data_IF_055472293088
#
_entry.id   IF_055472293088
#
_cell.length_a   1.000
_cell.length_b   1.000
_cell.length_c   1.000
_cell.angle_alpha   90.00
_cell.angle_beta   90.00
_cell.angle_gamma   90.00
#
_symmetry.space_group_name_H-M   'P 1'
#
loop_
_entity.id
_entity.type
_entity.pdbx_description
1 polymer ?
#
# COMPACT_ATOMS: atom_id res chain seq x y z
N UNK A 1 -19.42 -26.04 15.19
CA UNK A 1 -18.71 -25.58 14.46
C UNK A 1 -19.33 -24.12 14.13
N UNK A 2 -18.41 -23.61 14.78
CA UNK A 2 -18.97 -21.65 14.38
C UNK A 2 -18.89 -21.83 13.00
N UNK A 3 -19.84 -20.85 12.57
CA UNK A 3 -20.16 -20.06 11.37
C UNK A 3 -19.16 -18.71 11.01
N UNK A 4 -18.40 -19.18 10.43
CA UNK A 4 -17.19 -17.90 10.04
C UNK A 4 -17.62 -17.00 8.89
N UNK A 5 -18.01 -15.66 8.97
CA UNK A 5 -18.30 -14.94 8.15
C UNK A 5 -17.04 -14.66 7.46
N UNK A 6 -17.39 -14.07 6.12
CA UNK A 6 -16.18 -13.84 5.23
C UNK A 6 -16.74 -12.23 4.86
N UNK A 7 -15.65 -11.39 4.77
CA UNK A 7 -16.07 -9.84 4.42
C UNK A 7 -15.16 -9.38 3.50
N UNK A 8 -15.29 -8.76 2.33
CA UNK A 8 -14.33 -8.05 1.57
C UNK A 8 -14.99 -6.50 1.73
N UNK A 9 -13.68 -5.51 1.98
CA UNK A 9 -13.53 -3.82 1.65
C UNK A 9 -12.49 -3.67 0.78
N UNK A 10 -12.80 -2.87 -0.19
CA UNK A 10 -12.33 -2.05 -0.96
C UNK A 10 -11.69 -0.62 -0.78
N UNK A 11 -10.41 -0.42 -1.11
CA UNK A 11 -10.32 1.20 -1.21
C UNK A 11 -11.13 2.04 -2.17
N UNK A 12 -12.21 1.26 -2.71
CA UNK A 12 -13.45 2.04 -3.68
C UNK A 12 -14.79 1.93 -3.18
N UNK A 13 -14.71 1.53 -1.56
CA UNK A 13 -16.08 1.84 -0.86
C UNK A 13 -15.82 2.68 0.52
N UNK A 14 -17.21 3.19 0.88
CA UNK A 14 -17.05 4.04 2.06
C UNK A 14 -15.76 5.23 1.49
N UNK A 15 -15.72 5.41 2.86
CA UNK A 15 -14.27 6.78 2.77
C UNK A 15 -13.21 5.82 2.70
N UNK A 16 -12.59 4.95 2.07
CA UNK A 16 -11.15 3.98 1.18
C UNK A 16 -11.14 5.02 0.55
N UNK A 17 -9.15 5.00 0.55
CA UNK A 17 -8.97 5.90 -0.71
C UNK A 17 -7.67 5.36 -0.90
N UNK A 18 -7.28 5.93 -2.31
CA UNK A 18 -5.73 5.11 -2.23
C UNK A 18 -5.12 6.50 -3.12
N UNK A 19 -3.94 6.19 -2.83
CA UNK A 19 -2.68 7.37 -3.99
C UNK A 19 -1.53 7.15 -3.77
N UNK A 20 -0.55 7.36 -4.77
CA UNK A 20 0.88 7.08 -4.13
C UNK A 20 1.63 8.45 -4.32
N UNK A 21 2.86 8.25 -3.62
CA UNK A 21 3.85 9.93 -3.37
C UNK A 21 4.84 9.82 -4.10
N UNK A 22 5.65 10.53 -4.76
CA UNK A 22 7.18 10.44 -5.43
C UNK A 22 8.11 11.50 -4.64
N UNK A 23 9.20 11.17 -4.47
CA UNK A 23 10.07 11.63 -3.86
C UNK A 23 10.85 13.31 -5.26
N UNK A 24 10.42 13.89 -4.98
CA UNK A 24 10.92 14.81 -6.29
C UNK A 24 11.14 16.21 -5.87
N UNK A 25 12.10 17.23 -6.06
CA UNK A 25 12.38 18.58 -6.25
C UNK A 25 10.95 19.31 -6.46
N UNK A 26 10.51 19.19 -7.47
CA UNK A 26 9.52 19.48 -8.14
C UNK A 26 7.86 18.75 -7.82
N UNK A 27 7.00 19.71 -7.91
CA UNK A 27 5.18 19.36 -8.20
C UNK A 27 4.65 18.78 -9.13
N UNK A 28 5.69 17.53 -8.82
CA UNK A 28 4.93 17.03 -10.46
C UNK A 28 3.63 16.44 -10.36
N UNK A 29 2.78 16.54 -11.79
CA UNK A 29 1.35 15.90 -11.64
C UNK A 29 1.74 14.44 -11.87
N UNK A 30 0.62 13.78 -11.04
CA UNK A 30 0.66 12.50 -11.14
C UNK A 30 0.76 11.71 -12.09
N UNK A 31 2.01 10.81 -12.58
CA UNK A 31 2.46 9.76 -13.69
C UNK A 31 1.25 9.17 -14.09
N UNK A 32 0.52 8.45 -13.25
CA UNK A 32 -0.63 7.80 -13.18
C UNK A 32 -1.97 8.02 -12.25
N UNK A 33 -3.09 7.86 -12.83
CA UNK A 33 -4.45 7.84 -12.22
C UNK A 33 -5.09 6.83 -12.07
N UNK A 34 -4.58 5.77 -12.52
CA UNK A 34 -5.06 4.43 -12.29
C UNK A 34 -4.09 3.33 -11.53
N UNK A 35 -3.32 4.04 -10.81
CA UNK A 35 -1.83 2.72 -10.80
C UNK A 35 -1.06 3.64 -9.46
N UNK A 36 -1.00 2.69 -8.48
CA UNK A 36 -0.19 3.06 -7.26
C UNK A 36 0.85 2.56 -8.04
N UNK A 37 1.88 3.77 -8.03
CA UNK A 37 3.03 3.59 -8.66
C UNK A 37 3.91 3.65 -7.49
N UNK A 38 5.00 2.29 -6.93
CA UNK A 38 6.14 2.12 -6.68
C UNK A 38 7.31 1.71 -6.50
N UNK A 39 8.17 2.09 -6.12
CA UNK A 39 9.86 2.24 -6.26
C UNK A 39 10.81 2.48 -5.47
N UNK A 40 11.91 1.81 -5.75
CA UNK A 40 13.05 1.63 -4.97
C UNK A 40 13.83 2.19 -5.54
N UNK A 41 14.09 3.59 -5.90
CA UNK A 41 15.59 3.62 -6.97
C UNK A 41 16.46 3.31 -6.12
N UNK A 42 17.90 2.63 -7.23
CA UNK A 42 19.20 2.45 -6.30
C UNK A 42 20.13 3.76 -5.64
N UNK A 43 20.56 3.50 -4.63
CA UNK A 43 21.09 4.82 -3.46
C UNK A 43 21.89 5.46 -4.47
N UNK A 44 21.04 7.04 -3.97
CA UNK A 44 21.95 8.22 -5.01
C UNK A 44 22.55 9.03 -3.53
N UNK A 45 23.61 9.67 -4.00
CA UNK A 45 24.37 10.61 -3.04
C UNK A 45 23.71 12.01 -2.66
N UNK A 46 22.43 11.83 -3.43
CA UNK A 46 22.21 13.63 -3.49
C UNK A 46 20.41 13.46 -3.27
N UNK A 47 20.13 12.39 -2.47
CA UNK A 47 18.67 12.14 -1.65
C UNK A 47 18.16 11.25 -3.20
N UNK A 48 17.35 9.97 -2.83
CA UNK A 48 16.66 9.15 -3.58
C UNK A 48 15.53 9.79 -4.05
N UNK A 49 15.72 10.48 -5.62
CA UNK A 49 15.01 11.13 -6.57
C UNK A 49 14.32 9.35 -7.02
N UNK A 50 12.25 10.20 -7.38
CA UNK A 50 11.95 9.13 -8.01
C UNK A 50 11.67 8.07 -6.90
N UNK A 51 12.16 7.94 -5.42
CA UNK A 51 11.60 6.75 -4.45
C UNK A 51 9.73 7.15 -5.06
N UNK A 52 8.75 5.80 -4.68
CA UNK A 52 7.38 6.03 -4.65
C UNK A 52 7.03 5.19 -4.13
N UNK A 53 6.28 5.53 -3.19
CA UNK A 53 5.09 4.52 -2.18
C UNK A 53 3.61 4.51 -2.20
N UNK A 54 3.47 3.65 -1.99
CA UNK A 54 1.66 3.47 -2.37
C UNK A 54 1.14 3.82 -0.58
N UNK A 55 -0.08 4.18 -0.69
CA UNK A 55 -0.79 4.36 0.35
C UNK A 55 -2.69 4.27 -0.08
N UNK A 56 -2.72 3.30 0.68
CA UNK A 56 -4.67 2.58 1.01
C UNK A 56 -4.95 2.41 2.77
N UNK A 57 -5.79 3.81 2.15
CA UNK A 57 -6.86 3.61 3.33
C UNK A 57 -8.29 2.85 2.93
N UNK A 58 -8.50 2.12 4.12
CA UNK A 58 -9.92 0.83 3.93
C UNK A 58 -10.79 1.63 5.20
N UNK A 59 -12.12 1.70 4.65
CA UNK A 59 -13.27 2.41 5.38
C UNK A 59 -13.67 0.77 6.38
N UNK A 60 -13.40 0.45 7.72
CA UNK A 60 -13.68 -0.35 8.63
C UNK A 60 -14.88 -0.14 8.93
N UNK A 61 -15.80 0.83 9.03
CA UNK A 61 -17.15 1.32 9.87
C UNK A 61 -17.91 -0.08 9.59
N UNK A 62 -17.94 -1.13 8.48
CA UNK A 62 -18.82 -1.90 8.27
C UNK A 62 -18.37 -3.52 9.12
N UNK A 63 -17.12 -3.48 10.40
CA UNK A 63 -16.64 -4.30 10.90
C UNK A 63 -16.64 -4.11 12.65
N UNK A 64 -16.54 -2.64 13.13
CA UNK A 64 -16.23 -2.75 14.07
C UNK A 64 -16.26 -3.07 15.05
N UNK A 65 -17.70 -3.99 15.12
CA UNK A 65 -18.49 -5.11 16.54
C UNK A 65 -17.97 -5.88 15.95
N UNK A 66 -17.01 -6.78 15.39
CA UNK A 66 -16.38 -8.24 15.54
C UNK A 66 -14.72 -8.68 15.06
N UNK A 67 -14.43 -9.19 16.24
CA UNK A 67 -12.81 -9.27 15.97
C UNK A 67 -12.83 -10.16 14.78
N UNK A 68 -11.90 -9.71 14.10
CA UNK A 68 -10.88 -9.73 12.89
C UNK A 68 -10.15 -11.50 13.15
N UNK A 69 -10.29 -12.29 13.03
CA UNK A 69 -9.59 -13.65 13.41
C UNK A 69 -8.30 -13.85 12.18
N UNK A 70 -8.60 -13.42 11.12
CA UNK A 70 -7.62 -13.26 9.95
C UNK A 70 -8.14 -12.43 8.73
N UNK A 71 -7.28 -12.06 8.24
CA UNK A 71 -7.10 -11.05 7.19
C UNK A 71 -5.67 -11.00 6.32
N UNK A 72 -6.45 -11.04 4.82
CA UNK A 72 -5.52 -10.95 3.66
C UNK A 72 -5.65 -9.83 2.64
N UNK A 73 -4.92 -8.95 2.92
CA UNK A 73 -4.71 -7.82 1.89
C UNK A 73 -4.43 -8.82 0.36
N UNK A 74 -4.92 -8.46 -0.92
CA UNK A 74 -5.18 -8.34 -2.12
C UNK A 74 -4.85 -7.00 -3.08
N UNK A 75 -3.78 -7.24 -3.91
CA UNK A 75 -3.24 -6.15 -4.80
C UNK A 75 -2.97 -6.58 -6.31
N UNK A 76 -3.80 -6.42 -7.24
CA UNK A 76 -3.46 -6.73 -8.53
C UNK A 76 -2.41 -5.56 -9.15
N UNK A 77 -1.64 -6.31 -9.68
CA UNK A 77 -0.37 -5.70 -10.38
C UNK A 77 -1.15 -5.49 -11.65
N UNK A 78 -0.75 -3.99 -12.25
CA UNK A 78 -0.92 -3.74 -13.43
C UNK A 78 -0.02 -3.19 -14.38
N UNK A 79 0.08 -3.21 -15.54
CA UNK A 79 1.73 -2.60 -16.21
C UNK A 79 1.19 -1.03 -16.60
N UNK A 80 2.80 -0.32 -16.08
CA UNK A 80 2.83 0.66 -15.59
C UNK A 80 3.65 1.39 -17.13
N UNK A 81 3.86 0.80 -17.84
CA UNK A 81 4.83 1.43 -18.92
C UNK A 81 5.90 2.16 -18.61
N UNK A 82 6.23 2.40 -17.60
CA UNK A 82 7.53 3.29 -17.06
C UNK A 82 8.82 2.52 -16.57
N UNK A 83 10.01 2.60 -17.08
CA UNK A 83 10.94 1.97 -17.39
C UNK A 83 11.11 0.41 -17.90
N UNK A 84 11.95 -0.16 -17.47
CA UNK A 84 12.42 -1.60 -17.71
C UNK A 84 12.47 -2.36 -16.94
N UNK A 85 11.84 -3.62 -17.52
CA UNK A 85 11.14 -5.06 -16.34
C UNK A 85 12.50 -5.32 -16.13
N UNK A 86 13.41 -6.01 -17.19
CA UNK A 86 14.47 -6.57 -17.48
C UNK A 86 15.88 -5.88 -16.57
N UNK A 87 15.74 -4.87 -16.23
CA UNK A 87 16.47 -4.13 -15.34
C UNK A 87 15.86 -4.23 -13.38
N UNK A 88 15.35 -4.75 -13.06
CA UNK A 88 14.22 -5.21 -11.96
C UNK A 88 14.90 -6.55 -11.66
N UNK A 89 15.51 -7.83 -10.77
CA UNK A 89 15.06 -8.42 -10.41
C UNK A 89 13.77 -8.62 -9.59
N UNK A 90 13.71 -10.39 -9.24
CA UNK A 90 11.77 -10.24 -8.13
C UNK A 90 12.54 -9.70 -6.93
N UNK A 91 11.49 -8.51 -7.05
CA UNK A 91 10.98 -7.67 -6.09
C UNK A 91 10.61 -7.84 -5.00
N UNK A 92 10.67 -7.50 -3.75
CA UNK A 92 9.97 -7.19 -2.48
C UNK A 92 9.42 -6.62 -2.15
N UNK A 93 8.54 -6.50 -1.90
CA UNK A 93 7.33 -5.54 -0.92
C UNK A 93 6.86 -5.88 0.07
N UNK A 94 7.03 -4.82 0.53
CA UNK A 94 6.64 -5.25 2.23
C UNK A 94 5.19 -4.05 2.48
N UNK A 95 4.68 -4.01 3.47
CA UNK A 95 3.27 -3.61 3.71
C UNK A 95 3.25 -3.37 5.55
N UNK A 96 3.01 -2.07 5.63
CA UNK A 96 3.08 -1.26 6.71
C UNK A 96 1.24 -0.74 7.40
N UNK A 97 1.66 -0.64 8.33
CA UNK A 97 0.22 -0.30 8.98
C UNK A 97 0.15 1.28 9.60
N UNK A 98 -0.02 2.08 9.44
CA UNK A 98 -0.09 3.36 10.18
C UNK A 98 -0.56 3.04 11.73
N UNK A 99 0.20 3.12 12.53
CA UNK A 99 -0.53 3.15 14.17
C UNK A 99 -0.79 4.23 14.78
N UNK A 100 -0.32 5.38 13.71
CA UNK A 100 -0.88 7.24 14.48
C UNK A 100 -2.10 7.24 13.83
N UNK A 101 -3.27 7.06 14.36
CA UNK A 101 -4.78 7.32 13.51
C UNK A 101 -4.64 8.85 13.34
N UNK A 102 -4.49 9.43 13.81
CA UNK A 102 -4.32 11.22 13.93
C UNK A 102 -3.74 11.29 11.95
N UNK A 103 -2.94 10.54 11.91
CA UNK A 103 -2.54 10.82 10.47
C UNK A 103 -3.06 10.22 9.32
N UNK A 104 -4.65 9.95 9.38
CA UNK A 104 -4.89 8.91 8.32
C UNK A 104 -5.95 9.64 7.84
N UNK A 105 -6.40 11.01 8.29
CA UNK A 105 -6.95 11.93 7.46
C UNK A 105 -6.22 12.25 6.20
N UNK A 106 -5.52 11.58 5.19
CA UNK A 106 -4.85 12.62 4.39
C UNK A 106 -6.05 12.23 2.74
N UNK A 107 -5.51 13.18 2.53
CA UNK A 107 -6.50 13.60 0.95
C UNK A 107 -5.64 12.93 0.00
N UNK A 108 -5.96 12.39 -1.22
CA UNK A 108 -5.52 11.97 -2.25
C UNK A 108 -5.04 12.66 -3.21
N UNK A 109 -5.70 13.76 -3.75
CA UNK A 109 -5.59 15.32 -4.00
C UNK A 109 -4.06 16.29 -3.64
N UNK A 110 -3.94 16.02 -2.48
CA UNK A 110 -2.81 17.02 -1.83
C UNK A 110 -1.65 16.22 -1.43
N UNK A 111 -1.73 14.46 -1.51
CA UNK A 111 -0.93 13.85 -0.38
C UNK A 111 0.25 13.76 -1.57
N UNK A 112 1.48 14.15 -1.00
CA UNK A 112 2.78 14.58 -1.35
C UNK A 112 3.86 13.60 -0.91
N UNK A 113 5.29 13.66 -1.19
CA UNK A 113 6.00 13.07 -0.45
C UNK A 113 6.12 13.72 1.09
N UNK A 114 6.21 14.92 0.54
CA UNK A 114 6.61 15.60 2.11
C UNK A 114 5.40 16.05 3.25
N UNK A 115 3.98 15.55 2.79
CA UNK A 115 2.73 15.62 3.32
C UNK A 115 2.53 13.92 3.64
N UNK A 116 3.25 12.77 3.07
CA UNK A 116 3.07 11.69 3.49
C UNK A 116 2.85 11.45 4.38
N UNK A 117 2.02 10.50 5.47
CA UNK A 117 1.64 10.11 6.71
C UNK A 117 2.75 9.08 6.84
N UNK A 118 3.09 8.39 7.99
CA UNK A 118 4.10 7.71 8.65
C UNK A 118 5.38 7.77 8.32
N UNK A 119 6.13 8.83 7.86
CA UNK A 119 7.68 9.50 7.70
C UNK A 119 7.92 9.96 8.86
N UNK A 120 9.26 9.22 8.75
CA UNK A 120 10.34 9.97 9.46
C UNK A 120 10.86 11.55 9.26
N UNK A 121 11.78 12.03 10.06
CA UNK A 121 11.74 13.40 9.60
C UNK A 121 13.27 13.73 8.73
N UNK A 122 13.64 12.19 8.23
CA UNK A 122 14.51 12.04 7.59
C UNK A 122 13.97 12.17 5.68
N UNK A 123 12.69 12.32 5.92
CA UNK A 123 11.81 12.07 4.82
C UNK A 123 12.08 10.75 4.24
N UNK A 124 12.83 10.02 4.30
CA UNK A 124 13.05 8.81 3.19
C UNK A 124 12.65 7.86 4.17
N UNK A 125 12.88 7.44 5.34
CA UNK A 125 12.69 5.98 6.42
C UNK A 125 11.04 6.62 6.91
N UNK A 126 10.36 4.62 6.95
CA UNK A 126 8.88 5.04 7.84
C UNK A 126 9.44 5.28 9.40
N UNK A 127 8.83 5.68 9.75
CA UNK A 127 8.93 6.26 11.54
C UNK A 127 8.29 4.78 12.17
N UNK A 128 9.36 4.28 12.84
CA UNK A 128 9.29 3.12 13.55
C UNK A 128 8.22 3.01 14.85
N UNK A 129 7.59 4.33 14.88
CA UNK A 129 6.95 4.88 16.16
C UNK A 129 5.56 4.85 15.69
N UNK A 130 5.51 5.03 14.54
CA UNK A 130 4.12 5.27 13.79
C UNK A 130 3.69 4.79 13.29
N UNK A 131 4.33 3.19 12.56
CA UNK A 131 4.44 2.57 11.52
C UNK A 131 4.57 0.65 12.29
N UNK A 132 4.03 0.18 11.62
CA UNK A 132 4.28 -1.53 11.60
C UNK A 132 4.44 -2.55 10.61
N UNK A 133 5.56 -3.26 10.47
CA UNK A 133 5.05 -4.12 9.50
C UNK A 133 4.23 -5.18 9.59
N UNK A 134 3.22 -5.10 8.54
CA UNK A 134 1.86 -6.01 8.77
C UNK A 134 2.55 -7.85 7.84
N UNK A 135 3.33 -7.22 6.86
CA UNK A 135 4.13 -8.13 5.94
C UNK A 135 4.11 -8.31 4.57
N UNK A 136 5.25 -9.47 4.08
CA UNK A 136 5.83 -9.32 2.87
C UNK A 136 5.44 -9.78 1.45
N UNK A 137 5.55 -9.74 0.25
CA UNK A 137 5.33 -10.68 -0.89
C UNK A 137 6.26 -9.93 -1.86
N UNK A 138 6.58 -11.25 -2.45
CA UNK A 138 7.34 -11.42 -4.22
C UNK A 138 6.93 -10.98 -5.20
N UNK A 139 7.20 -9.99 -6.09
CA UNK A 139 7.04 -9.69 -7.34
C UNK A 139 7.43 -10.46 -8.36
N UNK A 140 7.99 -11.49 -9.12
CA UNK A 140 7.92 -12.06 -10.25
C UNK A 140 8.67 -11.24 -11.75
N UNK A 141 9.88 -11.20 -11.61
CA UNK A 141 10.01 -10.21 -12.75
C UNK A 141 9.37 -10.64 -13.94
N UNK A 142 9.36 -12.28 -14.15
CA UNK A 142 8.68 -12.88 -14.90
C UNK A 142 6.84 -12.48 -15.46
N UNK A 143 5.85 -11.94 -13.94
CA UNK A 143 4.76 -12.38 -14.19
C UNK A 143 4.12 -10.57 -12.73
N UNK A 144 4.56 -9.51 -13.31
CA UNK A 144 4.36 -8.26 -11.94
C UNK A 144 3.18 -7.95 -12.33
N UNK A 145 1.98 -8.83 -13.34
CA UNK A 145 0.96 -8.37 -13.32
C UNK A 145 -0.02 -8.90 -12.83
N UNK A 146 0.20 -9.97 -11.71
CA UNK A 146 -0.84 -11.11 -11.16
C UNK A 146 -1.47 -10.84 -10.01
N UNK A 147 -2.44 -11.03 -9.26
CA UNK A 147 -2.70 -10.75 -7.97
C UNK A 147 -1.36 -11.31 -7.09
N UNK A 148 -0.99 -10.55 -6.37
CA UNK A 148 -0.48 -10.84 -4.63
C UNK A 148 -1.62 -10.16 -3.66
N UNK A 149 -0.45 -11.04 -2.38
CA UNK A 149 -1.30 -10.83 -1.25
C UNK A 149 -0.49 -10.95 -0.06
N UNK A 150 -1.16 -10.61 1.17
CA UNK A 150 -0.59 -10.29 2.57
C UNK A 150 -1.60 -11.57 3.51
N UNK A 151 -1.27 -12.55 3.81
CA UNK A 151 -2.10 -13.07 4.81
C UNK A 151 -1.28 -13.45 5.83
N UNK A 152 -1.27 -11.96 6.99
CA UNK A 152 -0.44 -12.67 8.47
C UNK A 152 -1.67 -12.69 9.65
N UNK A 153 -0.97 -12.93 11.11
CA UNK A 153 -1.76 -12.88 11.76
C UNK A 153 -1.48 -11.65 12.52
N UNK A 154 -0.11 -10.68 11.88
CA UNK A 154 -0.05 -9.43 12.01
C UNK A 154 -0.58 -7.88 11.54
N UNK A 155 -1.21 -8.82 10.20
CA UNK A 155 -2.37 -8.06 9.51
C UNK A 155 -3.62 -7.91 10.81
N UNK A 156 -4.10 -9.30 10.82
CA UNK A 156 -5.67 -9.13 11.86
C UNK A 156 -5.33 -8.48 13.13
N UNK A 157 -4.11 -8.57 13.81
CA UNK A 157 -3.80 -7.69 14.45
C UNK A 157 -3.86 -6.27 14.74
N UNK A 158 -3.40 -5.63 13.88
CA UNK A 158 -3.50 -4.36 12.92
C UNK A 158 -4.81 -3.76 13.23
N UNK A 159 -5.74 -4.80 12.35
CA UNK A 159 -7.21 -4.52 11.94
C UNK A 159 -7.69 -4.24 13.60
N UNK A 160 -7.71 -5.46 14.48
CA UNK A 160 -8.11 -5.32 15.53
C UNK A 160 -8.05 -4.06 17.12
N UNK A 161 -6.76 -3.22 15.95
CA UNK A 161 -6.44 -2.21 17.10
C UNK A 161 -7.33 -0.87 16.53
N UNK A 162 -7.90 -0.94 15.19
CA UNK A 162 -8.30 0.48 15.06
C UNK A 162 -9.47 0.86 16.23
N UNK A 163 -9.31 1.95 16.49
CA UNK A 163 -10.81 2.83 17.21
C UNK A 163 -11.65 3.86 15.78
N UNK A 164 -10.21 4.59 14.89
CA UNK A 164 -11.57 5.38 14.59
C UNK A 164 -12.49 4.78 13.35
N UNK A 165 -12.17 3.71 13.18
CA UNK A 165 -13.27 2.82 12.22
C UNK A 165 -12.46 2.82 10.73
N UNK A 166 -10.90 3.17 10.46
CA UNK A 166 -10.21 3.59 9.29
C UNK A 166 -8.64 2.58 9.55
N UNK A 167 -7.94 2.53 8.26
CA UNK A 167 -7.18 1.43 8.26
C UNK A 167 -6.21 2.07 7.27
N UNK A 168 -5.12 2.76 7.49
CA UNK A 168 -4.23 2.98 6.42
C UNK A 168 -2.76 2.20 6.46
N UNK A 169 -2.96 1.85 5.00
CA UNK A 169 -1.63 0.40 4.82
C UNK A 169 -0.74 1.61 4.09
N UNK A 170 0.34 1.39 3.91
CA UNK A 170 1.66 2.09 3.28
C UNK A 170 2.43 0.95 2.26
N UNK A 171 2.79 0.96 0.81
CA UNK A 171 3.55 -0.18 0.51
C UNK A 171 4.52 0.36 -0.15
N UNK A 172 5.49 -0.55 -0.14
CA UNK A 172 7.18 -0.20 -0.12
C UNK A 172 7.86 -1.30 -0.89
N UNK A 173 9.05 -0.92 -1.88
CA UNK A 173 9.28 -1.87 -2.64
C UNK A 173 10.90 -1.92 -1.35
N UNK A 174 11.28 -2.89 -1.14
CA UNK A 174 12.41 -3.11 -0.37
C UNK A 174 13.97 -3.28 -1.31
N UNK A 175 13.21 -3.75 -2.79
CA UNK A 175 14.47 -4.21 -3.45
C UNK A 175 14.39 -3.09 -4.49
N UNK A 176 15.64 -2.54 -4.33
CA UNK A 176 15.94 -1.19 -5.11
C UNK A 176 16.59 -1.62 -6.41
N UNK A 177 15.75 -1.50 -7.54
CA UNK A 177 16.52 -1.30 -8.60
C UNK A 177 17.79 -0.64 -9.64
N UNK A 178 17.86 -0.24 -10.61
CA UNK A 178 18.63 0.20 -10.83
C UNK A 178 18.65 1.01 -11.85
N UNK A 179 19.42 2.26 -12.31
CA UNK A 179 18.91 3.38 -13.45
C UNK A 179 18.11 2.94 -14.07
N UNK A 180 17.06 3.65 -14.78
CA UNK A 180 15.68 3.11 -15.69
C UNK A 180 14.76 1.89 -15.66
N UNK A 181 15.21 1.14 -13.96
CA UNK A 181 14.42 0.36 -13.81
C UNK A 181 13.17 0.36 -13.91
N UNK A 182 11.98 -0.55 -13.76
CA UNK A 182 10.66 -0.55 -13.97
C UNK A 182 9.82 -0.16 -12.77
N UNK A 183 8.89 0.50 -12.57
CA UNK A 183 8.31 0.88 -12.05
C UNK A 183 7.11 0.22 -12.01
N UNK A 184 7.12 -0.51 -10.41
CA UNK A 184 5.48 -1.28 -10.24
C UNK A 184 4.30 -0.74 -9.97
N UNK A 185 3.70 -1.24 -10.71
CA UNK A 185 1.87 -0.77 -10.71
C UNK A 185 1.19 -1.80 -9.82
N UNK A 186 0.08 -1.34 -9.32
CA UNK A 186 -0.50 -1.88 -8.26
C UNK A 186 -2.28 -1.70 -8.76
N UNK A 187 -3.02 -1.51 -9.58
CA UNK A 187 -4.82 -1.40 -9.32
C UNK A 187 -4.86 0.21 -8.33
N UNK A 188 -5.57 0.85 -8.79
CA UNK A 188 -5.96 1.98 -7.81
C UNK A 188 -7.46 1.95 -8.17
N UNK A 189 -7.95 2.21 -6.93
CA UNK A 189 -9.52 2.30 -6.68
C UNK A 189 -10.16 2.67 -8.24
N UNK A 190 -9.37 3.59 -8.65
CA UNK A 190 -9.61 3.99 -10.59
C UNK A 190 -9.72 3.32 -11.41
N UNK A 191 -8.73 2.73 -11.48
CA UNK A 191 -8.49 1.60 -12.44
C UNK A 191 -9.81 0.97 -13.09
N UNK A 192 -9.92 0.94 -14.89
CA UNK A 192 -11.20 0.28 -15.25
C UNK A 192 -11.58 -1.16 -14.82
N UNK A 193 -10.47 -1.35 -14.86
CA UNK A 193 -10.89 -3.08 -15.37
C UNK A 193 -10.20 -3.68 -14.49
N UNK A 194 -9.37 -3.58 -13.38
CA UNK A 194 -8.75 -4.12 -12.37
C UNK A 194 -8.88 -3.79 -11.16
N UNK A 195 -9.00 -5.04 -10.19
CA UNK A 195 -9.14 -4.61 -9.06
C UNK A 195 -8.61 -3.89 -7.98
N UNK A 196 -9.40 -2.90 -7.40
CA UNK A 196 -8.71 -2.00 -6.23
C UNK A 196 -7.93 -3.05 -5.08
N UNK A 197 -6.81 -2.25 -4.34
CA UNK A 197 -6.92 -3.13 -3.13
C UNK A 197 -8.10 -3.38 -2.47
N UNK A 198 -8.00 -4.68 -1.73
CA UNK A 198 -9.32 -5.48 -1.43
C UNK A 198 -8.57 -6.13 0.08
N UNK A 199 -9.13 -5.58 0.94
CA UNK A 199 -8.66 -6.58 2.62
C UNK A 199 -10.09 -7.69 2.41
N UNK A 200 -10.10 -9.01 2.48
CA UNK A 200 -10.74 -10.40 3.35
C UNK A 200 -10.34 -10.28 4.64
N UNK A 201 -11.88 -10.50 5.00
CA UNK A 201 -11.56 -10.89 6.66
C UNK A 201 -12.26 -11.51 6.92
N UNK A 202 -11.94 -12.53 7.62
CA UNK A 202 -12.64 -13.26 8.48
C UNK A 202 -12.99 -12.94 10.09
N UNK A 203 -14.01 -13.23 10.27
CA UNK A 203 -15.08 -12.42 11.64
C UNK A 203 -15.25 -13.92 12.05
N UNK A 204 -15.10 -13.35 13.24
CA UNK A 204 -16.10 -13.92 14.55
C UNK A 204 -17.45 -13.35 15.16
N UNK A 205 -18.02 -14.80 15.04
CA UNK A 205 -19.59 -14.21 15.56
C UNK A 205 -19.24 -13.37 16.70
N UNK A 206 -20.10 -12.49 16.57
CA UNK A 206 -20.54 -12.61 18.33
C UNK A 206 -20.85 -13.07 19.49
#
# INVERSE_FOLDING_TARGET
MAEQKTIQISTAIGEGRDGYVMASEQTEEKLSRIALLVKEPPDFSWGTPFRRRGYMHFDLSFVSERPVHSAKLQLQGVPTEIGFLSLMPDASFAVYGLTDESLEDWDEATLSWQSSPGMLADDVTLDPTKTRLLGKFVVPQSDPTRMFSIATPELAEFLNQDTNGGATLILVSETAGIKDCYVHGFASRRHPDASPPTLRLGLTKP
#
